data_IF_934269751665
#
_entry.id   IF_934269751665
#
_cell.length_a   1.000
_cell.length_b   1.000
_cell.length_c   1.000
_cell.angle_alpha   90.00
_cell.angle_beta   90.00
_cell.angle_gamma   90.00
#
_symmetry.space_group_name_H-M   'P 1'
#
loop_
_entity.id
_entity.type
_entity.pdbx_description
1 polymer ?
#
# COMPACT_ATOMS: atom_id res chain seq x y z
N UNK A 1 -16.68 2.42 13.00
CA UNK A 1 -15.98 1.90 11.96
C UNK A 1 -15.76 0.72 12.50
N UNK A 2 -16.58 -0.32 11.41
CA UNK A 2 -16.95 -1.92 12.12
C UNK A 2 -15.25 -2.08 10.88
N UNK A 3 -14.82 -3.34 11.57
CA UNK A 3 -13.59 -4.34 11.42
C UNK A 3 -13.30 -4.97 10.27
N UNK A 4 -14.51 -4.79 9.20
CA UNK A 4 -14.37 -5.17 7.84
C UNK A 4 -14.10 -4.16 6.90
N UNK A 5 -14.49 -2.55 7.15
CA UNK A 5 -14.06 -1.41 6.48
C UNK A 5 -12.44 -0.92 6.63
N UNK A 6 -11.90 -1.33 7.88
CA UNK A 6 -11.03 -1.45 7.81
C UNK A 6 -10.05 -2.42 7.24
N UNK A 7 -10.74 -3.32 6.64
CA UNK A 7 -9.66 -4.45 6.26
C UNK A 7 -9.77 -4.19 4.49
N UNK A 8 -10.94 -3.38 3.71
CA UNK A 8 -10.60 -3.06 2.62
C UNK A 8 -9.86 -2.11 1.95
N UNK A 9 -9.87 -1.17 3.38
CA UNK A 9 -9.44 0.14 3.08
C UNK A 9 -7.41 -0.02 3.03
N UNK A 10 -7.65 -1.05 3.96
CA UNK A 10 -5.82 -1.38 4.04
C UNK A 10 -5.36 -2.48 3.02
N UNK A 11 -6.49 -3.65 2.08
CA UNK A 11 -5.86 -4.56 0.96
C UNK A 11 -6.05 -3.28 -0.12
N UNK A 12 -6.87 -2.21 -0.48
CA UNK A 12 -6.41 -1.57 -1.53
C UNK A 12 -5.15 -0.43 -1.42
N UNK A 13 -4.17 -0.65 -0.51
CA UNK A 13 -3.39 0.70 -0.21
C UNK A 13 -2.46 -0.58 -0.70
N UNK A 14 -2.30 -1.81 -0.33
CA UNK A 14 -0.96 -2.86 -0.55
C UNK A 14 -0.59 -2.97 -1.44
N UNK A 15 -1.92 -2.66 -2.78
CA UNK A 15 -1.80 -3.50 -3.99
C UNK A 15 -1.47 -2.30 -4.85
N UNK A 16 -0.99 -1.17 -4.79
CA UNK A 16 -1.08 -0.04 -5.49
C UNK A 16 0.55 0.20 -5.73
N UNK A 17 1.92 -0.37 -5.14
CA UNK A 17 2.79 0.10 -5.08
C UNK A 17 4.07 -0.92 -4.93
N UNK A 18 3.98 -2.36 -5.73
CA UNK A 18 5.00 -3.41 -5.61
C UNK A 18 5.55 -2.69 -6.48
N UNK A 19 7.00 -2.39 -6.58
CA UNK A 19 7.90 -2.22 -8.07
C UNK A 19 8.38 -3.76 -8.24
N UNK A 20 7.88 -4.48 -8.93
CA UNK A 20 7.70 -5.86 -9.27
C UNK A 20 6.60 -6.89 -10.16
N UNK A 21 5.59 -6.30 -9.80
CA UNK A 21 4.30 -6.54 -10.43
C UNK A 21 4.40 -6.36 -12.70
N UNK A 22 5.30 -7.49 -12.58
CA UNK A 22 4.63 -7.60 -13.94
C UNK A 22 2.67 -8.01 -14.63
N UNK A 23 2.48 -6.82 -15.09
CA UNK A 23 1.17 -6.71 -14.97
C UNK A 23 -0.16 -5.18 -14.84
N UNK A 24 0.40 -4.65 -15.09
CA UNK A 24 0.23 -2.89 -15.19
C UNK A 24 -1.39 -2.98 -15.71
N UNK A 25 -1.77 -3.72 -16.27
CA UNK A 25 -3.52 -3.95 -16.90
C UNK A 25 -3.98 -4.57 -15.55
N UNK A 26 -3.83 -5.59 -15.31
CA UNK A 26 -4.55 -6.26 -14.42
C UNK A 26 -4.40 -5.71 -12.73
N UNK A 27 -3.27 -4.78 -12.89
CA UNK A 27 -3.62 -4.26 -11.17
C UNK A 27 -4.56 -2.87 -11.56
N UNK A 28 -4.54 -2.19 -12.83
CA UNK A 28 -5.70 -1.17 -13.25
C UNK A 28 -6.77 -1.50 -13.04
N UNK A 29 -6.98 -2.99 -14.21
CA UNK A 29 -8.46 -3.07 -13.57
C UNK A 29 -9.42 -3.70 -12.58
N UNK A 30 -8.04 -4.44 -11.42
CA UNK A 30 -8.47 -4.22 -10.34
C UNK A 30 -8.78 -2.99 -9.70
N UNK A 31 -8.16 -2.13 -9.68
CA UNK A 31 -8.51 -0.70 -9.26
C UNK A 31 -9.87 -0.24 -9.47
N UNK A 32 -9.73 -0.37 -10.81
CA UNK A 32 -11.35 0.15 -11.35
C UNK A 32 -12.69 -0.88 -10.58
N UNK A 33 -12.64 -2.06 -10.46
CA UNK A 33 -13.19 -3.28 -10.07
C UNK A 33 -13.58 -2.81 -8.11
N UNK A 34 -11.91 -2.51 -7.89
CA UNK A 34 -12.39 -1.68 -6.20
C UNK A 34 -12.98 -0.29 -5.88
N UNK A 35 -12.87 0.18 -6.92
CA UNK A 35 -13.37 1.93 -6.73
C UNK A 35 -14.95 1.53 -7.20
N UNK A 36 -15.59 0.77 -8.50
CA UNK A 36 -16.94 -0.02 -8.16
C UNK A 36 -17.82 -0.39 -7.33
N UNK A 37 -17.32 -1.52 -6.47
CA UNK A 37 -17.68 -1.82 -5.51
C UNK A 37 -17.63 -0.94 -4.02
N UNK A 38 -16.42 0.30 -4.17
CA UNK A 38 -16.59 0.79 -3.24
C UNK A 38 -17.59 1.89 -3.54
N UNK A 39 -17.88 2.18 -4.78
CA UNK A 39 -19.09 3.38 -4.90
C UNK A 39 -20.28 2.76 -4.65
N UNK A 40 -20.21 1.36 -5.16
CA UNK A 40 -21.73 0.71 -5.13
C UNK A 40 -22.32 0.68 -3.60
N UNK A 41 -21.19 0.02 -2.34
CA UNK A 41 -21.52 0.11 -1.51
C UNK A 41 -21.52 1.49 -0.31
N UNK A 42 -20.86 2.44 -0.64
CA UNK A 42 -20.90 3.56 0.19
C UNK A 42 -22.35 4.72 -0.74
N UNK A 43 -22.98 3.78 -1.46
CA UNK A 43 -24.27 4.24 -2.06
C UNK A 43 -25.26 3.56 -1.59
N UNK A 44 -24.89 2.40 -1.13
CA UNK A 44 -26.22 1.66 -0.44
C UNK A 44 -26.19 2.03 0.93
N UNK A 45 -25.12 2.61 1.51
CA UNK A 45 -24.93 2.72 2.91
C UNK A 45 -25.62 4.83 3.04
N UNK A 46 -26.08 4.75 2.23
CA UNK A 46 -26.65 6.32 2.28
C UNK A 46 -26.32 7.22 2.17
N UNK A 47 -24.29 6.96 2.06
CA UNK A 47 -23.99 8.54 2.12
C UNK A 47 -22.88 8.79 0.28
N UNK A 48 -23.66 8.86 -0.34
CA UNK A 48 -23.22 8.55 -1.99
C UNK A 48 -22.19 10.19 -2.00
N UNK A 49 -22.12 11.16 -0.92
CA UNK A 49 -21.50 12.41 -1.12
C UNK A 49 -19.82 11.84 -0.58
N UNK A 50 -19.93 10.87 0.48
CA UNK A 50 -18.52 10.48 0.79
C UNK A 50 -18.10 9.55 -0.23
N UNK A 51 -18.12 9.17 -1.53
CA UNK A 51 -17.04 8.60 -2.68
C UNK A 51 -16.16 9.60 -3.26
N UNK A 52 -16.86 10.80 -4.04
CA UNK A 52 -16.34 11.56 -4.36
C UNK A 52 -14.88 11.69 -3.49
N UNK A 53 -14.89 12.50 -2.12
CA UNK A 53 -14.18 12.90 -0.91
C UNK A 53 -13.52 11.82 -0.60
N UNK A 54 -13.52 10.58 -0.61
CA UNK A 54 -12.94 9.49 -1.20
C UNK A 54 -11.35 9.44 -2.15
N UNK A 55 -12.46 9.68 -3.30
CA UNK A 55 -11.71 9.45 -4.37
C UNK A 55 -10.65 10.67 -4.58
N UNK A 56 -11.45 11.95 -4.50
CA UNK A 56 -10.01 13.26 -3.55
C UNK A 56 -8.58 13.04 -3.13
N UNK A 57 -8.79 12.09 -2.09
CA UNK A 57 -8.01 11.73 -1.43
C UNK A 57 -7.06 10.64 -2.07
N UNK A 58 -7.30 9.94 -3.17
CA UNK A 58 -6.11 8.79 -3.73
C UNK A 58 -4.99 9.71 -4.43
N UNK A 59 -5.07 10.39 -4.71
CA UNK A 59 -3.79 11.51 -5.65
C UNK A 59 -2.57 11.64 -4.19
N UNK A 60 -3.47 12.16 -3.11
CA UNK A 60 -2.36 12.00 -1.90
C UNK A 60 -1.98 10.83 -0.90
N UNK A 61 -2.72 10.14 -1.43
CA UNK A 61 -2.20 8.45 -1.07
C UNK A 61 -1.12 7.37 -1.66
N UNK A 62 -1.59 8.23 -3.10
CA UNK A 62 -0.38 7.57 -3.75
C UNK A 62 1.26 8.19 -3.80
N UNK A 63 1.00 9.88 -3.44
CA UNK A 63 2.16 10.62 -3.68
C UNK A 63 2.78 10.01 -2.07
N UNK A 64 2.16 9.78 -0.85
CA UNK A 64 2.92 9.30 0.43
C UNK A 64 3.53 7.58 0.00
N UNK A 65 2.72 6.73 -0.67
CA UNK A 65 3.62 5.68 -1.54
C UNK A 65 4.44 5.57 -1.70
N UNK A 66 4.95 6.80 -2.88
CA UNK A 66 5.75 6.94 -3.69
C UNK A 66 6.73 7.44 -2.71
N UNK A 67 6.66 8.35 -1.89
CA UNK A 67 7.43 8.83 -0.96
C UNK A 67 8.04 7.63 0.53
N UNK A 68 7.22 6.78 0.46
CA UNK A 68 7.72 5.50 1.16
C UNK A 68 8.55 4.75 0.38
N UNK A 69 8.40 4.22 -0.75
CA UNK A 69 8.76 3.67 -1.72
C UNK A 69 10.73 4.38 -1.89
N UNK A 70 10.46 5.73 -1.98
CA UNK A 70 11.89 6.45 -1.98
C UNK A 70 12.67 6.19 -0.81
N UNK A 71 11.79 6.36 0.18
CA UNK A 71 12.81 5.37 1.46
C UNK A 71 13.47 4.26 1.68
N UNK A 72 12.11 3.33 1.14
CA UNK A 72 12.84 1.69 1.44
C UNK A 72 14.21 1.70 0.39
N UNK A 73 14.06 2.52 -0.94
CA UNK A 73 15.28 2.34 -1.64
C UNK A 73 16.57 3.43 -0.98
N UNK A 74 16.27 4.10 -0.81
CA UNK A 74 17.38 4.64 0.06
C UNK A 74 17.62 3.38 1.06
N UNK A 75 16.94 2.81 2.24
CA UNK A 75 17.23 1.73 3.37
C UNK A 75 18.17 0.58 2.57
N UNK A 76 16.96 0.28 1.20
CA UNK A 76 18.13 -0.92 0.86
C UNK A 76 19.22 -0.56 -0.19
N UNK A 77 20.01 0.68 -0.32
CA UNK A 77 20.97 0.88 -0.70
C UNK A 77 21.98 1.63 0.50
N UNK A 78 21.45 1.35 1.27
CA UNK A 78 22.46 2.04 2.66
C UNK A 78 22.12 0.70 3.87
N UNK A 79 21.92 -0.62 3.29
CA UNK A 79 21.57 -1.30 4.50
C UNK A 79 22.76 -1.45 5.37
N UNK A 80 23.65 -1.78 4.72
CA UNK A 80 25.12 -2.44 5.33
C UNK A 80 25.86 -1.52 6.28
N UNK A 81 25.17 0.11 6.48
CA UNK A 81 25.23 1.00 7.67
C UNK A 81 23.99 1.17 8.66
N UNK A 82 23.29 0.91 8.41
CA UNK A 82 21.88 0.55 9.30
C UNK A 82 21.49 -0.64 10.26
N UNK A 83 21.22 -0.29 11.23
CA UNK A 83 20.77 -1.23 12.25
C UNK A 83 18.99 -1.78 12.46
N UNK A 84 18.64 -2.52 11.40
CA UNK A 84 16.92 -2.29 11.34
C UNK A 84 16.46 -3.89 12.40
N UNK A 85 15.29 -3.42 12.50
CA UNK A 85 14.62 -4.54 13.33
C UNK A 85 14.46 -5.85 12.09
N UNK A 86 14.77 -7.18 12.80
CA UNK A 86 14.60 -8.17 11.70
C UNK A 86 13.32 -8.53 11.04
N UNK A 87 12.25 -7.46 11.72
CA UNK A 87 10.83 -7.80 11.30
C UNK A 87 11.01 -6.97 10.35
N UNK A 88 11.66 -5.73 10.14
CA UNK A 88 11.21 -4.03 9.29
C UNK A 88 11.85 -4.45 7.94
N UNK A 89 13.47 -5.75 8.39
CA UNK A 89 13.68 -6.04 7.06
C UNK A 89 13.40 -7.43 6.56
N UNK A 90 12.80 -7.78 7.10
CA UNK A 90 11.87 -8.63 6.18
C UNK A 90 10.59 -8.26 5.57
N UNK A 91 9.36 -7.77 6.36
CA UNK A 91 8.38 -6.95 5.76
C UNK A 91 8.72 -6.40 4.25
N UNK A 92 9.71 -5.50 3.82
CA UNK A 92 10.45 -4.36 3.39
C UNK A 92 11.25 -4.95 2.27
N UNK A 93 11.69 -6.34 2.40
CA UNK A 93 12.87 -6.78 1.45
C UNK A 93 13.95 -6.16 1.67
N UNK A 94 14.18 -5.65 2.86
CA UNK A 94 15.92 -5.08 3.09
C UNK A 94 16.61 -6.26 3.58
N UNK A 95 17.93 -5.85 2.76
CA UNK A 95 19.28 -6.47 3.39
C UNK A 95 19.69 -6.35 4.87
N UNK A 96 19.24 -7.87 5.02
CA UNK A 96 20.09 -7.73 6.69
C UNK A 96 21.34 -7.91 6.76
N UNK A 97 22.66 -8.03 7.98
CA UNK A 97 23.61 -8.96 8.70
C UNK A 97 23.00 -9.95 9.18
N UNK A 98 23.08 -11.00 8.99
CA UNK A 98 22.67 -12.20 9.22
C UNK A 98 23.23 -12.20 10.47
N UNK A 99 22.18 -12.48 11.60
CA UNK A 99 22.12 -13.04 13.17
C UNK A 99 22.36 -14.27 13.16
N UNK A 100 22.58 -15.12 12.06
CA UNK A 100 22.70 -16.64 12.14
C UNK A 100 23.99 -17.43 12.86
N UNK A 101 25.19 -16.19 13.24
CA UNK A 101 26.01 -16.66 13.98
C UNK A 101 25.95 -16.27 15.46
N UNK A 102 25.42 -17.12 16.41
CA UNK A 102 25.75 -17.21 17.70
C UNK A 102 24.42 -18.63 18.19
#
# INVERSE_FOLDING_TARGET
MDGREMRLHSSSSVVAERDGICGHKALQQLQERVLEALRQKVSEEGEPHIFPALVAKLPELRFLGRKHLDHLRWFRSNWMHLRLTPLFAEVFDIPRHDTSQR
#
